data_IF_839739808532
#
_entry.id   IF_839739808532
#
_cell.length_a   1.000
_cell.length_b   1.000
_cell.length_c   1.000
_cell.angle_alpha   90.00
_cell.angle_beta   90.00
_cell.angle_gamma   90.00
#
_symmetry.space_group_name_H-M   'P 1'
#
loop_
_entity.id
_entity.type
_entity.pdbx_description
1 polymer ?
#
# COMPACT_ATOMS: atom_id res chain seq x y z
N UNK A 1 -12.48 -2.24 -8.34
CA UNK A 1 -10.66 -1.80 -8.42
C UNK A 1 -10.61 -2.19 -7.08
N UNK A 2 -9.41 -3.22 -6.69
CA UNK A 2 -9.50 -3.47 -5.66
C UNK A 2 -8.54 -2.94 -4.52
N UNK A 3 -8.55 -2.99 -3.09
CA UNK A 3 -8.69 -2.16 -2.44
C UNK A 3 -7.52 -2.91 -1.47
N UNK A 4 -5.89 -3.07 -1.49
CA UNK A 4 -4.80 -3.29 -0.89
C UNK A 4 -4.50 -3.19 0.28
N UNK A 5 -5.00 -3.78 1.28
CA UNK A 5 -4.78 -3.70 2.73
C UNK A 5 -3.49 -4.33 2.85
N UNK A 6 -2.25 -3.73 2.81
CA UNK A 6 -0.95 -4.73 3.37
C UNK A 6 -0.68 -4.77 4.71
N UNK A 7 0.05 -5.67 5.26
CA UNK A 7 0.27 -6.24 6.71
C UNK A 7 0.93 -4.75 7.43
N UNK A 8 1.62 -3.65 6.55
CA UNK A 8 2.33 -2.60 6.90
C UNK A 8 1.30 -1.58 7.21
N UNK A 9 0.09 -1.31 6.68
CA UNK A 9 -1.22 -0.95 6.99
C UNK A 9 -1.54 -0.83 8.05
N UNK A 10 -1.64 -2.46 8.19
CA UNK A 10 -2.31 -2.98 9.73
C UNK A 10 -1.23 -2.25 10.90
N UNK A 11 0.16 -2.13 10.47
CA UNK A 11 1.21 -2.25 11.68
C UNK A 11 1.27 -0.67 11.87
N UNK A 12 1.31 0.22 10.96
CA UNK A 12 1.45 1.50 11.41
C UNK A 12 0.31 2.28 11.81
N UNK A 13 -1.11 1.39 11.44
CA UNK A 13 -2.47 1.72 12.41
C UNK A 13 -2.48 1.54 13.84
N UNK A 14 -1.14 0.16 14.27
CA UNK A 14 -1.02 0.17 15.74
C UNK A 14 -0.14 0.69 16.27
N UNK A 15 0.86 1.02 15.24
CA UNK A 15 2.26 1.91 15.64
C UNK A 15 1.55 2.98 16.18
N UNK A 16 -0.05 3.90 15.62
CA UNK A 16 -0.04 5.25 15.34
C UNK A 16 -0.55 5.26 16.89
N UNK A 17 -1.60 4.19 17.00
CA UNK A 17 -2.40 3.95 18.34
C UNK A 17 -1.19 3.95 19.52
N UNK A 18 -0.40 3.74 19.12
CA UNK A 18 0.81 3.51 20.61
C UNK A 18 1.26 5.14 20.91
N UNK A 19 1.53 5.55 19.79
CA UNK A 19 2.47 6.72 19.90
C UNK A 19 1.70 7.97 19.66
N UNK A 20 0.54 8.31 19.11
CA UNK A 20 -0.15 9.21 19.06
C UNK A 20 -0.94 9.80 20.94
N UNK A 21 -0.75 11.18 21.09
CA UNK A 21 -1.39 11.90 22.01
C UNK A 21 -3.09 11.67 21.77
N UNK A 22 -3.27 11.64 22.40
CA UNK A 22 -5.47 11.48 22.23
C UNK A 22 -5.68 12.56 22.36
N UNK A 23 -5.18 13.85 23.20
CA UNK A 23 -5.51 15.09 23.50
C UNK A 23 -5.12 16.24 22.30
N UNK A 24 -3.92 16.25 22.12
CA UNK A 24 -3.53 16.85 20.95
C UNK A 24 -3.58 16.23 19.45
N UNK A 25 -3.81 15.07 19.13
CA UNK A 25 -3.20 14.61 17.99
C UNK A 25 -2.05 14.52 17.32
N UNK A 26 -0.85 15.14 18.63
CA UNK A 26 0.05 14.95 17.74
C UNK A 26 1.22 13.40 18.16
N UNK A 27 1.91 13.06 17.07
CA UNK A 27 2.27 11.62 17.44
C UNK A 27 3.51 12.13 17.53
N UNK A 28 4.03 11.36 19.03
CA UNK A 28 4.93 11.64 20.31
C UNK A 28 6.03 10.44 19.65
N UNK A 29 6.90 10.90 18.04
CA UNK A 29 7.77 10.15 17.43
C UNK A 29 9.53 9.81 18.39
N UNK A 30 9.72 8.71 19.09
CA UNK A 30 10.72 9.34 19.51
C UNK A 30 12.17 8.51 18.41
N UNK A 31 13.18 8.21 19.29
CA UNK A 31 13.97 7.75 18.24
C UNK A 31 13.76 5.98 18.15
N UNK A 32 12.81 5.52 18.96
CA UNK A 32 12.84 3.67 19.06
C UNK A 32 11.40 3.79 18.14
N UNK A 33 10.59 4.20 18.22
CA UNK A 33 10.01 4.39 17.27
C UNK A 33 9.64 5.12 16.22
N UNK A 34 11.03 5.67 15.61
CA UNK A 34 11.41 6.20 14.31
C UNK A 34 11.88 4.44 13.37
N UNK A 35 12.30 3.89 14.34
CA UNK A 35 13.54 2.94 13.47
C UNK A 35 11.71 1.56 13.57
N UNK A 36 10.85 1.63 13.49
CA UNK A 36 9.67 0.93 13.83
C UNK A 36 9.08 1.49 12.61
N UNK A 37 8.81 2.84 12.59
CA UNK A 37 7.81 3.24 11.47
C UNK A 37 8.82 3.59 9.70
N UNK A 38 9.79 3.71 9.91
CA UNK A 38 10.70 3.95 8.50
C UNK A 38 10.64 2.68 7.98
N UNK A 39 10.67 1.28 8.31
CA UNK A 39 10.54 -0.23 7.48
C UNK A 39 9.28 -0.14 6.81
N UNK A 40 8.18 0.24 7.71
CA UNK A 40 6.57 0.38 7.62
C UNK A 40 6.66 1.06 6.02
N UNK A 41 6.82 2.65 6.48
CA UNK A 41 6.62 3.78 5.58
C UNK A 41 7.34 3.27 4.37
N UNK A 42 8.63 2.76 4.05
CA UNK A 42 9.36 1.72 3.13
C UNK A 42 8.24 0.82 2.37
N UNK A 43 8.12 -0.14 2.88
CA UNK A 43 7.22 -1.70 2.53
C UNK A 43 5.84 -0.81 1.81
N UNK A 44 4.84 0.23 2.33
CA UNK A 44 3.80 1.22 2.24
C UNK A 44 4.12 2.07 0.54
N UNK A 45 5.12 2.86 0.58
CA UNK A 45 6.05 2.91 -0.52
C UNK A 45 5.98 2.28 -1.94
N UNK A 46 6.59 1.48 -1.72
CA UNK A 46 7.11 0.20 -2.75
C UNK A 46 5.96 -0.49 -3.18
N UNK A 47 4.66 -0.80 -2.05
CA UNK A 47 3.67 -1.19 -2.38
C UNK A 47 2.33 0.01 -3.11
N UNK A 48 2.45 1.28 -3.09
CA UNK A 48 1.95 1.89 -3.51
C UNK A 48 2.34 2.17 -5.44
N UNK A 49 3.75 2.12 -5.16
CA UNK A 49 4.50 2.53 -6.67
C UNK A 49 4.52 1.26 -7.71
N UNK A 50 4.23 -0.03 -7.33
CA UNK A 50 4.31 -1.22 -7.75
C UNK A 50 2.33 -1.26 -8.38
N UNK A 51 1.64 -0.86 -7.36
CA UNK A 51 -0.06 -0.98 -7.54
C UNK A 51 -0.12 0.40 -8.65
N UNK A 52 0.10 1.74 -8.46
CA UNK A 52 0.50 2.21 -9.76
C UNK A 52 0.80 2.24 -11.24
N UNK A 53 2.08 1.76 -10.79
CA UNK A 53 2.26 1.41 -12.12
C UNK A 53 1.35 0.43 -12.97
N UNK A 54 1.24 -0.90 -12.04
CA UNK A 54 0.35 -1.89 -12.97
C UNK A 54 -0.96 -1.63 -13.08
N UNK A 55 -1.77 -0.13 -12.71
CA UNK A 55 -2.92 0.42 -12.95
C UNK A 55 -2.82 1.34 -14.13
N UNK A 56 -1.64 2.21 -14.18
CA UNK A 56 -1.18 2.60 -14.99
C UNK A 56 -1.12 1.61 -16.70
N UNK A 57 -0.36 1.03 -16.25
CA UNK A 57 -0.33 -0.29 -17.45
C UNK A 57 -1.37 -0.94 -17.64
N UNK A 58 -2.50 -0.91 -17.11
CA UNK A 58 -3.82 -1.28 -17.37
C UNK A 58 -4.82 -0.37 -18.43
N UNK A 59 -4.48 0.70 -17.86
CA UNK A 59 -5.23 1.61 -18.21
C UNK A 59 -4.65 2.47 -19.78
N UNK A 60 -3.25 1.85 -20.04
CA UNK A 60 -2.69 2.11 -21.25
C UNK A 60 -3.09 0.98 -22.01
N UNK A 61 -2.92 -0.16 -21.90
CA UNK A 61 -3.77 -1.23 -22.62
C UNK A 61 -5.16 -1.21 -23.09
N UNK A 62 -5.89 -0.48 -22.06
CA UNK A 62 -7.05 -0.53 -22.24
C UNK A 62 -7.39 0.46 -23.53
N UNK A 63 -6.83 1.66 -23.22
CA UNK A 63 -7.12 3.02 -24.24
C UNK A 63 -6.49 2.28 -25.68
N UNK A 64 -5.75 1.28 -25.88
CA UNK A 64 -5.17 0.91 -26.83
C UNK A 64 -6.03 -0.30 -27.58
N UNK A 65 -6.81 -0.70 -26.57
CA UNK A 65 -7.80 -2.29 -27.20
C UNK A 65 -7.17 -3.44 -26.78
N UNK A 66 -6.30 -3.32 -25.96
CA UNK A 66 -5.58 -4.62 -25.93
C UNK A 66 -6.20 -5.16 -24.29
N UNK A 67 -7.60 -5.82 -24.40
CA UNK A 67 -7.83 -6.40 -23.54
C UNK A 67 -7.08 -7.73 -22.64
N UNK A 68 -6.68 -8.19 -23.68
CA UNK A 68 -5.80 -9.73 -22.84
C UNK A 68 -4.97 -9.51 -22.03
N UNK A 69 -3.84 -8.17 -22.30
CA UNK A 69 -3.31 -7.63 -21.58
C UNK A 69 -4.04 -6.52 -20.14
N UNK A 70 -4.66 -6.03 -20.61
CA UNK A 70 -5.59 -5.79 -19.17
C UNK A 70 -5.96 -6.66 -18.47
N UNK A 71 -6.36 -7.85 -19.18
CA UNK A 71 -7.07 -8.90 -18.27
C UNK A 71 -5.91 -9.50 -17.29
N UNK A 72 -4.67 -9.60 -18.08
CA UNK A 72 -3.27 -10.28 -17.37
C UNK A 72 -2.78 -9.18 -16.14
N UNK A 73 -2.95 -7.85 -16.36
CA UNK A 73 -2.27 -7.23 -15.31
C UNK A 73 -3.46 -7.20 -14.43
N UNK A 74 -5.27 -7.26 -14.47
CA UNK A 74 -6.11 -7.27 -13.03
C UNK A 74 -5.87 -8.60 -12.71
N UNK A 75 -5.40 -9.35 -13.60
CA UNK A 75 -5.10 -10.93 -12.66
C UNK A 75 -4.24 -10.88 -11.65
N UNK A 76 -2.83 -9.66 -11.56
CA UNK A 76 -1.93 -9.72 -10.82
C UNK A 76 -2.30 -9.01 -9.81
N UNK A 77 -3.18 -7.59 -10.27
CA UNK A 77 -3.36 -7.03 -8.98
C UNK A 77 -4.72 -7.61 -7.76
N UNK A 78 -5.28 -8.73 -8.70
CA UNK A 78 -5.87 -9.76 -7.32
C UNK A 78 -5.23 -10.93 -7.08
N UNK A 79 -4.07 -11.00 -7.45
CA UNK A 79 -2.85 -11.74 -6.48
C UNK A 79 -2.19 -11.36 -5.68
N UNK A 80 -1.85 -10.29 -6.07
CA UNK A 80 -1.23 -9.04 -5.06
C UNK A 80 -2.09 -8.84 -3.60
N UNK A 81 -3.54 -8.94 -4.08
CA UNK A 81 -4.55 -8.18 -2.92
C UNK A 81 -4.79 -9.85 -2.31
N UNK A 82 -4.91 -10.95 -2.61
CA UNK A 82 -5.06 -12.04 -2.03
C UNK A 82 -4.08 -12.18 -1.70
N UNK A 83 -2.53 -12.27 -1.70
CA UNK A 83 -1.50 -12.24 -0.65
C UNK A 83 -1.15 -11.24 0.49
N UNK A 84 -1.93 -10.13 0.78
CA UNK A 84 -1.95 -9.08 1.80
C UNK A 84 -3.27 -9.14 2.35
N UNK A 85 -4.38 -9.96 2.46
CA UNK A 85 -5.68 -10.14 2.88
C UNK A 85 -5.62 -10.90 3.62
#
# INVERSE_FOLDING_TARGET
MAVIIHPAHRKLAELVQMIIDHHSGELKVRNLEMRLLFPLLMDNLMLVRETDELKNLALEAQTAGDMDWVQEITVKLDEMEAKYS
#
